data_IF_605273196738
#
_entry.id   IF_605273196738
#
_cell.length_a   1.000
_cell.length_b   1.000
_cell.length_c   1.000
_cell.angle_alpha   90.00
_cell.angle_beta   90.00
_cell.angle_gamma   90.00
#
_symmetry.space_group_name_H-M   'P 1'
#
loop_
_entity.id
_entity.type
_entity.pdbx_description
1 polymer ?
#
# COMPACT_ATOMS: atom_id res chain seq x y z
N UNK A 1 34.58 49.54 -55.73
CA UNK A 1 34.59 48.77 -54.67
C UNK A 1 33.14 48.65 -53.93
N UNK A 2 32.80 47.90 -54.27
CA UNK A 2 31.44 46.98 -53.80
C UNK A 2 31.75 46.35 -52.61
N UNK A 3 30.81 47.29 -51.51
CA UNK A 3 30.75 46.31 -50.21
C UNK A 3 29.60 45.51 -50.21
N UNK A 4 29.58 44.75 -50.21
CA UNK A 4 28.09 43.79 -50.19
C UNK A 4 28.38 43.42 -48.30
N UNK A 5 26.78 43.97 -47.63
CA UNK A 5 26.70 43.21 -46.36
C UNK A 5 25.64 42.60 -46.91
N UNK A 6 26.11 41.10 -45.75
CA UNK A 6 25.38 39.55 -46.02
C UNK A 6 24.62 39.72 -44.28
N UNK A 7 23.27 39.27 -44.96
CA UNK A 7 22.37 39.40 -43.98
C UNK A 7 22.56 38.38 -43.05
N UNK A 8 22.15 38.17 -41.74
CA UNK A 8 21.93 37.34 -40.88
C UNK A 8 21.03 37.48 -39.44
N UNK A 9 19.23 37.61 -40.15
CA UNK A 9 18.32 37.42 -39.08
C UNK A 9 17.56 36.35 -39.02
N UNK A 10 18.58 34.82 -38.50
CA UNK A 10 17.97 33.91 -38.23
C UNK A 10 18.40 33.30 -37.01
N UNK A 11 18.32 33.26 -35.68
CA UNK A 11 19.01 32.40 -34.40
C UNK A 11 18.17 33.25 -33.13
N UNK A 12 16.77 33.09 -33.49
CA UNK A 12 16.54 33.15 -31.51
C UNK A 12 15.32 32.11 -31.79
N UNK A 13 14.32 31.79 -32.31
CA UNK A 13 13.18 31.27 -32.15
C UNK A 13 12.84 30.01 -31.56
N UNK A 14 14.07 28.74 -31.62
CA UNK A 14 14.42 27.60 -31.30
C UNK A 14 14.36 27.17 -30.20
N UNK A 15 15.09 28.12 -29.42
CA UNK A 15 15.56 27.28 -28.51
C UNK A 15 14.49 27.10 -26.98
N UNK A 16 13.56 27.79 -27.37
CA UNK A 16 12.34 27.87 -26.47
C UNK A 16 11.59 26.78 -26.57
N UNK A 17 11.12 26.50 -27.56
CA UNK A 17 10.58 25.39 -27.71
C UNK A 17 10.65 23.87 -27.34
N UNK A 18 12.20 23.77 -27.19
CA UNK A 18 13.22 22.72 -26.67
C UNK A 18 13.01 22.32 -25.10
N UNK A 19 12.78 23.82 -24.27
CA UNK A 19 13.00 23.15 -23.20
C UNK A 19 11.28 22.81 -22.65
N UNK A 20 10.68 23.66 -23.33
CA UNK A 20 9.45 22.71 -22.75
C UNK A 20 8.65 21.77 -23.08
N UNK A 21 9.29 21.15 -24.06
CA UNK A 21 9.16 19.48 -24.44
C UNK A 21 9.89 18.64 -23.83
N UNK A 22 11.10 19.19 -23.14
CA UNK A 22 11.36 18.54 -22.24
C UNK A 22 11.39 18.17 -20.87
N UNK A 23 10.40 19.09 -20.09
CA UNK A 23 9.86 18.91 -18.44
C UNK A 23 8.50 18.27 -18.94
N UNK A 24 8.18 17.97 -20.18
CA UNK A 24 6.75 17.39 -20.01
C UNK A 24 7.13 15.42 -20.25
N UNK A 25 8.53 15.63 -20.61
CA UNK A 25 8.57 14.57 -20.88
C UNK A 25 9.53 13.15 -19.75
N UNK A 26 10.02 14.19 -18.91
CA UNK A 26 10.64 13.68 -17.81
C UNK A 26 9.82 13.59 -16.78
N UNK A 27 8.75 14.39 -16.30
CA UNK A 27 7.91 14.23 -15.27
C UNK A 27 7.01 12.30 -15.60
N UNK A 28 6.91 11.47 -16.64
CA UNK A 28 6.20 10.47 -16.64
C UNK A 28 6.92 9.64 -17.13
N UNK A 29 8.40 9.48 -17.47
CA UNK A 29 9.48 8.61 -17.15
C UNK A 29 10.44 8.59 -15.74
N UNK A 30 10.32 9.59 -14.56
CA UNK A 30 10.66 9.39 -13.65
C UNK A 30 9.89 8.77 -12.48
N UNK A 31 8.66 8.40 -12.60
CA UNK A 31 7.51 7.79 -11.65
C UNK A 31 7.52 6.29 -12.22
N UNK A 32 8.00 6.43 -13.38
CA UNK A 32 8.53 4.37 -14.27
C UNK A 32 9.54 3.90 -13.56
N UNK A 33 10.45 4.83 -13.30
CA UNK A 33 12.06 4.30 -12.51
C UNK A 33 11.87 4.01 -11.40
N UNK A 34 10.64 4.42 -10.42
CA UNK A 34 10.84 4.62 -9.05
C UNK A 34 10.48 2.95 -8.79
N UNK A 35 11.26 2.53 -7.52
CA UNK A 35 10.98 1.34 -6.81
C UNK A 35 9.32 0.86 -6.11
N UNK A 36 8.56 0.17 -6.83
CA UNK A 36 7.22 0.36 -6.25
C UNK A 36 7.29 0.15 -4.54
N UNK A 37 6.67 1.52 -4.20
CA UNK A 37 6.42 1.49 -2.90
C UNK A 37 4.98 0.87 -2.67
N UNK A 38 5.31 -0.15 -1.42
CA UNK A 38 4.05 -0.77 -0.78
C UNK A 38 3.63 0.49 0.27
N UNK A 39 2.18 0.67 -0.29
CA UNK A 39 1.06 1.23 0.44
C UNK A 39 0.84 0.53 1.54
N UNK A 40 0.61 0.76 2.66
CA UNK A 40 0.34 0.29 4.26
C UNK A 40 -0.61 0.94 4.73
N UNK A 41 -1.65 0.44 5.62
CA UNK A 41 -2.50 1.07 6.26
C UNK A 41 -2.68 0.47 7.86
N UNK A 42 -2.12 1.26 8.70
CA UNK A 42 -2.71 0.64 10.10
C UNK A 42 -4.27 0.36 10.12
N UNK A 43 -4.35 -1.19 10.80
CA UNK A 43 -5.44 -1.40 11.63
C UNK A 43 -5.78 -0.35 12.39
N UNK A 44 -6.75 -0.20 12.93
CA UNK A 44 -6.90 0.72 14.14
C UNK A 44 -7.98 0.16 14.96
N UNK A 45 -8.82 -0.42 15.01
CA UNK A 45 -10.36 -0.60 15.14
C UNK A 45 -10.39 -1.84 15.93
N UNK A 46 -11.05 -3.09 16.64
CA UNK A 46 -10.74 -3.65 17.80
C UNK A 46 -9.27 -4.57 18.00
N UNK A 47 -8.82 -4.39 16.94
CA UNK A 47 -7.22 -5.35 16.66
C UNK A 47 -6.27 -5.20 17.77
N UNK A 48 -6.00 -3.51 18.17
CA UNK A 48 -5.05 -3.25 18.66
C UNK A 48 -5.61 -3.65 20.71
N UNK A 49 -6.81 -3.72 20.74
CA UNK A 49 -7.17 -3.85 22.18
C UNK A 49 -7.13 -5.23 21.97
N UNK A 50 -7.44 -5.95 21.25
CA UNK A 50 -7.58 -7.74 21.52
C UNK A 50 -6.10 -7.95 21.45
N UNK A 51 -5.13 -7.32 20.96
CA UNK A 51 -3.36 -7.90 20.95
C UNK A 51 -2.84 -7.67 21.98
N UNK A 52 -3.90 -6.25 23.04
CA UNK A 52 -3.00 -5.63 24.04
C UNK A 52 -3.66 -6.64 25.34
N UNK A 53 -4.22 -7.61 25.23
CA UNK A 53 -4.99 -8.00 26.35
C UNK A 53 -4.56 -9.44 26.22
N UNK A 54 -4.45 -10.48 24.36
CA UNK A 54 -4.07 -11.69 24.50
C UNK A 54 -3.02 -11.91 23.56
N UNK A 55 -2.53 -12.87 22.70
CA UNK A 55 -1.45 -12.61 21.93
C UNK A 55 -1.97 -13.58 20.55
N UNK A 56 -2.08 -12.61 19.41
CA UNK A 56 -1.66 -13.41 18.06
C UNK A 56 -0.73 -14.59 17.87
N UNK A 57 -1.43 -15.88 17.33
CA UNK A 57 -0.27 -17.11 17.24
C UNK A 57 -0.54 -17.43 15.79
N UNK A 58 -1.41 -17.54 14.94
CA UNK A 58 -2.18 -17.87 13.64
C UNK A 58 -2.77 -16.87 13.07
N UNK A 59 -2.75 -16.66 11.53
CA UNK A 59 -3.87 -15.67 10.67
C UNK A 59 -4.37 -16.25 9.27
N UNK A 60 -5.12 -16.30 8.81
CA UNK A 60 -5.27 -16.47 7.58
C UNK A 60 -6.22 -15.09 6.89
N UNK A 61 -5.97 -15.09 5.73
CA UNK A 61 -6.39 -13.99 4.76
C UNK A 61 -7.33 -14.49 3.87
N UNK A 62 -8.83 -13.68 4.09
CA UNK A 62 -9.76 -14.02 3.10
C UNK A 62 -10.00 -12.50 2.19
N UNK A 63 -10.51 -12.49 0.85
CA UNK A 63 -10.66 -11.57 0.29
C UNK A 63 -11.91 -10.30 0.88
N UNK A 64 -12.47 -11.23 1.81
CA UNK A 64 -13.73 -10.27 2.67
C UNK A 64 -13.12 -10.43 4.19
N UNK A 65 -12.19 -11.16 4.91
CA UNK A 65 -12.00 -11.07 6.05
C UNK A 65 -10.73 -11.95 6.49
N UNK A 66 -10.48 -11.61 7.47
CA UNK A 66 -9.22 -12.10 8.55
C UNK A 66 -9.53 -12.41 9.67
N UNK A 67 -8.91 -13.87 9.46
CA UNK A 67 -8.79 -14.84 10.34
C UNK A 67 -7.61 -14.89 11.41
N UNK A 68 -8.03 -14.50 12.85
CA UNK A 68 -6.59 -14.17 13.44
C UNK A 68 -6.85 -15.49 14.73
N UNK A 69 -6.08 -16.42 14.76
CA UNK A 69 -5.74 -17.03 15.85
C UNK A 69 -5.21 -16.93 17.56
N UNK A 70 -5.41 -16.72 17.90
CA UNK A 70 -5.06 -16.19 19.46
C UNK A 70 -4.55 -17.24 20.68
N UNK A 71 -3.55 -17.34 21.46
CA UNK A 71 -2.96 -17.91 22.10
C UNK A 71 -4.11 -18.55 23.55
N UNK A 72 -5.28 -17.62 23.98
CA UNK A 72 -6.28 -18.43 24.44
C UNK A 72 -7.10 -19.10 23.55
N UNK A 73 -6.70 -19.64 22.40
CA UNK A 73 -7.76 -20.50 21.59
C UNK A 73 -8.64 -20.10 21.31
N UNK A 74 -8.53 -18.38 20.95
CA UNK A 74 -9.80 -17.67 20.24
C UNK A 74 -9.52 -17.57 18.82
N UNK A 75 -10.29 -17.60 17.82
CA UNK A 75 -10.44 -17.16 16.55
C UNK A 75 -11.03 -16.64 16.60
N UNK A 76 -10.73 -14.76 16.58
CA UNK A 76 -11.14 -13.82 15.89
C UNK A 76 -11.39 -13.64 14.46
N UNK A 77 -12.21 -12.98 13.75
CA UNK A 77 -12.88 -12.94 12.44
C UNK A 77 -12.90 -11.17 12.35
N UNK A 78 -12.11 -10.85 11.53
CA UNK A 78 -11.98 -8.84 11.23
C UNK A 78 -11.82 -8.69 10.16
N UNK A 79 -13.37 -7.65 9.54
CA UNK A 79 -12.76 -7.07 8.59
C UNK A 79 -11.66 -6.42 7.69
N UNK A 80 -11.46 -5.93 6.73
CA UNK A 80 -10.08 -5.16 6.53
C UNK A 80 -9.70 -3.93 7.26
N UNK A 81 -10.99 -3.17 7.83
CA UNK A 81 -10.71 -1.95 8.99
C UNK A 81 -10.53 -2.70 10.21
N UNK A 82 -10.00 -3.71 10.81
CA UNK A 82 -10.65 -4.41 12.04
C UNK A 82 -11.64 -4.37 13.13
N UNK A 83 -12.62 -4.02 12.34
CA UNK A 83 -13.77 -4.62 12.82
C UNK A 83 -14.07 -6.02 13.07
N UNK A 84 -14.76 -6.13 14.95
CA UNK A 84 -14.46 -7.33 15.12
C UNK A 84 -16.06 -8.27 14.90
N UNK A 85 -16.07 -9.00 13.65
CA UNK A 85 -17.12 -9.83 13.48
C UNK A 85 -17.53 -10.76 14.85
N UNK A 86 -18.82 -10.49 14.93
CA UNK A 86 -19.93 -11.05 16.27
C UNK A 86 -19.55 -12.93 16.15
N UNK A 87 -19.68 -13.53 15.12
CA UNK A 87 -19.28 -14.73 15.15
C UNK A 87 -17.52 -15.08 15.18
N UNK A 88 -16.70 -14.83 16.83
CA UNK A 88 -15.86 -15.30 16.77
C UNK A 88 -16.00 -16.69 17.89
N UNK A 89 -14.59 -17.54 17.41
CA UNK A 89 -15.12 -18.54 17.94
C UNK A 89 -13.70 -19.03 19.03
N UNK A 90 -14.68 -19.64 20.42
CA UNK A 90 -13.80 -19.65 21.01
C UNK A 90 -13.23 -21.87 21.30
N UNK A 91 -11.72 -22.14 21.27
CA UNK A 91 -11.59 -23.22 21.62
C UNK A 91 -11.91 -23.54 23.09
N UNK A 92 -12.71 -23.38 23.51
CA UNK A 92 -12.40 -23.81 25.26
C UNK A 92 -11.98 -25.70 25.38
N UNK A 93 -11.20 -25.43 26.22
CA UNK A 93 -9.88 -26.49 26.37
C UNK A 93 -11.70 -27.78 27.73
N UNK A 94 -12.49 -27.25 27.70
CA UNK A 94 -13.63 -28.22 28.09
C UNK A 94 -14.11 -28.94 27.36
N UNK A 95 -13.43 -30.00 26.50
CA UNK A 95 -14.50 -31.01 26.40
C UNK A 95 -13.33 -32.11 26.71
N UNK A 96 -14.01 -32.96 28.02
CA UNK A 96 -13.64 -33.67 28.46
C UNK A 96 -13.75 -35.38 27.96
N UNK A 97 -13.35 -35.25 26.89
CA UNK A 97 -13.87 -36.83 26.10
C UNK A 97 -12.81 -36.83 25.22
N UNK A 98 -11.34 -37.29 24.95
CA UNK A 98 -10.44 -37.88 24.63
C UNK A 98 -9.81 -39.84 25.92
N UNK A 99 -10.64 -40.13 26.67
CA UNK A 99 -10.71 -41.66 27.01
C UNK A 99 -11.58 -42.38 26.58
N UNK A 100 -11.78 -42.57 25.21
CA UNK A 100 -12.43 -43.88 25.39
C UNK A 100 -11.90 -44.85 23.95
#
# INVERSE_FOLDING_TARGET
>A
MQKEQIDTDVAQNGEKEIEEAKDMMESDTEEALLEPRFKYSRILNNVPEILRKDMATCMAIHDKFAAVGSRSGTVYIFDHFGSLHPENVRFDSFLPYLMR
#
